data_IF_605728562453
#
_entry.id   IF_605728562453
#
_cell.length_a   1.000
_cell.length_b   1.000
_cell.length_c   1.000
_cell.angle_alpha   90.00
_cell.angle_beta   90.00
_cell.angle_gamma   90.00
#
_symmetry.space_group_name_H-M   'P 1'
#
loop_
_entity.id
_entity.type
_entity.pdbx_description
1 polymer ?
#
# COMPACT_ATOMS: atom_id res chain seq x y z
N UNK A 1 -28.36 27.40 -1.38
CA UNK A 1 -28.09 26.30 -2.16
C UNK A 1 -27.39 25.50 -1.14
N UNK A 2 -27.77 24.05 -0.29
CA UNK A 2 -27.34 23.33 -0.19
C UNK A 2 -26.55 22.68 -0.68
N UNK A 3 -25.42 22.24 -0.99
CA UNK A 3 -24.24 21.34 -1.44
C UNK A 3 -24.58 20.41 -0.94
N UNK A 4 -25.57 19.05 -1.18
CA UNK A 4 -25.84 18.07 -1.05
C UNK A 4 -24.52 17.44 -1.33
N UNK A 5 -23.32 17.23 -0.09
CA UNK A 5 -22.18 16.33 0.05
C UNK A 5 -23.20 14.83 -0.16
N UNK A 6 -23.01 14.54 -1.36
CA UNK A 6 -23.42 12.81 -1.55
C UNK A 6 -22.26 12.09 -0.48
N UNK A 7 -22.56 12.09 1.09
CA UNK A 7 -21.36 10.84 1.73
C UNK A 7 -21.63 9.57 0.63
N UNK A 8 -20.13 9.43 0.01
CA UNK A 8 -20.15 7.77 -0.72
C UNK A 8 -20.50 6.51 0.36
N UNK A 9 -20.98 6.00 -0.15
CA UNK A 9 -21.26 4.79 0.80
C UNK A 9 -20.00 3.91 1.13
N UNK A 10 -18.86 4.15 0.35
CA UNK A 10 -17.47 3.57 0.23
C UNK A 10 -17.00 3.97 1.55
N UNK A 11 -16.30 2.97 1.72
CA UNK A 11 -15.47 2.27 3.09
C UNK A 11 -14.04 1.65 2.74
N UNK A 12 -13.26 2.74 3.43
CA UNK A 12 -11.63 1.96 3.52
C UNK A 12 -11.56 1.99 4.73
N UNK A 13 -11.31 0.27 4.59
CA UNK A 13 -10.25 -0.55 6.12
C UNK A 13 -8.79 -0.29 5.70
N UNK A 14 -8.59 0.37 6.98
CA UNK A 14 -6.53 0.56 6.98
C UNK A 14 -6.42 -0.73 7.71
N UNK A 15 -5.30 -1.45 7.49
CA UNK A 15 -4.46 -2.60 8.52
C UNK A 15 -3.17 -1.93 8.82
N UNK A 16 -2.88 -1.59 10.05
CA UNK A 16 -1.77 -0.98 10.84
C UNK A 16 -0.72 -2.22 11.07
N UNK A 17 0.36 -2.03 10.16
CA UNK A 17 1.28 -3.02 10.66
C UNK A 17 2.34 -1.76 11.87
N UNK A 18 2.21 -0.98 12.30
CA UNK A 18 2.76 -0.02 12.91
C UNK A 18 3.06 1.02 12.55
N UNK A 19 3.15 1.47 11.56
CA UNK A 19 3.53 2.71 10.79
C UNK A 19 3.33 3.74 11.43
N UNK A 20 3.59 4.88 11.71
CA UNK A 20 3.79 6.53 12.30
C UNK A 20 2.96 7.00 11.75
N UNK A 21 2.61 6.65 10.42
CA UNK A 21 2.09 7.30 9.06
C UNK A 21 0.56 6.74 9.27
N UNK A 22 0.27 5.71 9.84
CA UNK A 22 -1.16 5.02 9.88
C UNK A 22 -2.12 5.72 9.74
N UNK A 23 -2.31 7.05 10.61
CA UNK A 23 -3.02 8.07 10.90
C UNK A 23 -3.07 8.86 10.19
N UNK A 24 -1.82 9.39 9.40
CA UNK A 24 -2.13 10.19 8.60
C UNK A 24 -3.08 9.35 6.82
N UNK A 25 -2.64 8.76 6.54
CA UNK A 25 -3.05 7.64 5.65
C UNK A 25 -4.79 7.66 6.13
N UNK A 26 -5.28 7.54 7.05
CA UNK A 26 -6.74 7.90 7.41
C UNK A 26 -7.37 9.05 7.69
N UNK A 27 -6.43 9.91 8.22
CA UNK A 27 -6.62 11.72 7.82
C UNK A 27 -6.78 11.39 6.17
N UNK A 28 -5.89 11.39 5.50
CA UNK A 28 -5.64 11.55 3.93
C UNK A 28 -7.09 10.93 2.85
N UNK A 29 -7.44 9.95 3.54
CA UNK A 29 -8.91 9.06 2.86
C UNK A 29 -9.92 9.91 3.70
N UNK A 30 -10.30 10.19 5.19
CA UNK A 30 -11.06 11.08 5.08
C UNK A 30 -11.16 12.40 4.41
N UNK A 31 -10.27 13.30 4.52
CA UNK A 31 -9.90 14.41 3.74
C UNK A 31 -10.47 14.51 2.41
N UNK A 32 -10.21 13.31 1.44
CA UNK A 32 -10.91 13.12 0.19
C UNK A 32 -12.08 12.76 0.09
N UNK A 33 -13.23 12.57 1.36
CA UNK A 33 -14.27 12.39 1.49
C UNK A 33 -14.70 11.01 1.78
N UNK A 34 -14.04 10.23 2.07
CA UNK A 34 -14.45 8.67 1.88
C UNK A 34 -13.92 8.49 3.48
N UNK A 35 -15.24 7.50 3.94
CA UNK A 35 -14.61 7.52 5.17
C UNK A 35 -13.81 6.33 5.30
N UNK A 36 -13.26 6.12 6.30
CA UNK A 36 -11.94 5.12 7.08
C UNK A 36 -12.19 4.69 7.47
N UNK A 37 -11.44 3.32 8.64
CA UNK A 37 -11.41 3.03 10.05
C UNK A 37 -9.86 2.33 9.72
N UNK A 38 -9.27 2.60 10.63
CA UNK A 38 -7.62 1.68 11.08
C UNK A 38 -7.91 0.80 12.55
N UNK A 39 -7.64 -0.27 11.85
CA UNK A 39 -7.60 -1.78 12.84
C UNK A 39 -6.07 -2.12 12.75
N UNK A 40 -5.82 -3.22 13.90
CA UNK A 40 -4.07 -3.80 14.14
C UNK A 40 -4.37 -4.71 12.73
N UNK A 41 -3.06 -5.13 12.11
CA UNK A 41 -3.00 -6.29 11.12
C UNK A 41 -3.59 -7.42 11.11
N UNK A 42 -4.28 -8.02 12.30
CA UNK A 42 -4.67 -8.84 12.80
C UNK A 42 -6.18 -9.13 13.08
N UNK A 43 -6.76 -8.06 12.46
CA UNK A 43 -8.33 -8.33 12.41
C UNK A 43 -8.67 -9.32 12.30
N UNK A 44 -9.75 -10.16 12.88
CA UNK A 44 -10.23 -11.32 12.22
C UNK A 44 -11.04 -10.97 10.67
N UNK A 45 -10.70 -12.10 10.73
CA UNK A 45 -11.74 -12.17 9.01
C UNK A 45 -13.20 -12.14 9.68
N UNK A 46 -13.76 -12.28 10.03
CA UNK A 46 -14.63 -11.84 10.26
C UNK A 46 -15.68 -10.38 10.75
N UNK A 47 -14.82 -9.82 11.35
CA UNK A 47 -14.80 -8.40 11.99
C UNK A 47 -14.78 -7.95 10.23
N UNK A 48 -13.60 -8.16 9.26
CA UNK A 48 -12.92 -7.52 7.89
C UNK A 48 -14.04 -7.76 6.81
N UNK A 49 -15.16 -9.15 7.08
CA UNK A 49 -16.33 -9.10 6.10
C UNK A 49 -17.61 -8.24 7.24
N UNK A 50 -17.92 -8.36 8.22
CA UNK A 50 -18.58 -7.23 8.91
C UNK A 50 -18.11 -5.76 8.78
N UNK A 51 -17.26 -5.38 8.47
CA UNK A 51 -16.60 -4.02 8.06
C UNK A 51 -17.24 -3.99 7.00
N UNK A 52 -17.09 -5.13 5.74
CA UNK A 52 -17.81 -4.34 4.54
C UNK A 52 -16.84 -3.46 3.53
N UNK A 53 -15.68 -3.64 3.48
CA UNK A 53 -14.55 -2.49 3.05
C UNK A 53 -14.67 -2.35 1.39
N UNK A 54 -14.83 -1.19 1.00
CA UNK A 54 -14.73 -1.17 -0.42
C UNK A 54 -13.05 -1.33 -1.09
N UNK A 55 -12.18 -1.10 -0.08
CA UNK A 55 -10.84 -1.48 -0.49
C UNK A 55 -10.05 -1.04 0.80
N UNK A 56 -9.24 -1.26 0.71
CA UNK A 56 -8.09 -1.83 1.76
C UNK A 56 -6.98 -1.24 1.55
N UNK A 57 -6.25 -0.44 2.66
CA UNK A 57 -4.92 -0.32 2.63
C UNK A 57 -4.32 -1.12 3.78
N UNK A 58 -3.22 -1.75 3.40
CA UNK A 58 -2.12 -2.42 4.24
C UNK A 58 -0.46 -1.59 4.50
N UNK A 59 -1.00 -0.74 5.77
CA UNK A 59 0.10 0.37 5.75
C UNK A 59 1.48 -0.05 5.80
N UNK A 60 2.48 0.69 6.11
CA UNK A 60 4.00 -0.14 6.32
C UNK A 60 4.33 -0.07 7.91
N UNK A 61 5.34 -0.43 8.13
CA UNK A 61 5.57 -0.86 9.46
C UNK A 61 6.93 -1.43 9.74
N UNK A 62 7.62 -1.24 10.69
CA UNK A 62 8.98 -1.30 11.14
C UNK A 62 9.69 -2.59 10.64
N UNK A 63 9.13 -3.66 11.31
CA UNK A 63 9.76 -5.12 10.47
C UNK A 63 9.78 -6.09 9.19
N UNK A 64 10.44 -7.10 9.27
CA UNK A 64 11.19 -7.21 8.09
C UNK A 64 9.82 -8.57 7.76
N UNK A 65 9.73 -8.52 6.40
CA UNK A 65 8.83 -9.90 6.44
C UNK A 65 9.56 -11.31 6.13
N UNK A 66 10.76 -11.27 6.18
CA UNK A 66 11.45 -12.18 6.16
C UNK A 66 11.66 -13.04 7.47
N UNK A 67 11.44 -12.14 8.08
CA UNK A 67 11.78 -12.84 9.75
C UNK A 67 10.80 -13.84 10.34
N UNK A 68 10.91 -14.58 11.01
CA UNK A 68 10.22 -15.11 11.49
C UNK A 68 8.88 -15.02 12.63
N UNK A 69 8.20 -15.30 12.19
CA UNK A 69 6.94 -14.20 13.22
C UNK A 69 6.45 -13.10 12.66
N UNK A 70 7.25 -12.27 11.90
CA UNK A 70 6.53 -10.90 11.47
C UNK A 70 4.82 -10.87 10.85
N UNK A 71 4.47 -9.89 10.88
CA UNK A 71 3.22 -9.59 10.99
C UNK A 71 3.05 -10.03 9.29
N UNK A 72 1.73 -10.65 9.11
CA UNK A 72 0.96 -11.03 7.93
C UNK A 72 -0.40 -10.08 7.76
N UNK A 73 -0.89 -9.80 6.51
CA UNK A 73 -2.06 -9.83 6.34
C UNK A 73 -3.14 -10.73 6.55
N UNK A 74 -4.46 -11.13 6.53
CA UNK A 74 -5.44 -11.96 7.04
C UNK A 74 -5.60 -12.14 5.56
N UNK A 75 -5.93 -13.62 5.30
CA UNK A 75 -5.85 -13.92 3.50
C UNK A 75 -7.30 -13.30 2.80
N UNK A 76 -8.09 -13.39 3.99
CA UNK A 76 -9.15 -12.52 3.46
C UNK A 76 -9.18 -12.05 2.63
N UNK A 77 -8.23 -10.74 3.13
CA UNK A 77 -8.13 -9.89 2.61
C UNK A 77 -7.43 -9.22 1.29
N UNK A 78 -6.89 -10.72 0.02
CA UNK A 78 -6.89 -11.06 -1.06
C UNK A 78 -7.57 -11.92 -1.53
N UNK A 79 -8.87 -11.91 -1.38
CA UNK A 79 -9.71 -12.88 -1.30
C UNK A 79 -11.33 -12.25 -1.29
N UNK A 80 -11.33 -11.12 -0.97
CA UNK A 80 -12.39 -10.37 -0.84
C UNK A 80 -12.90 -9.57 -2.64
N UNK A 81 -12.27 -10.31 -3.34
CA UNK A 81 -12.53 -8.96 -4.21
C UNK A 81 -12.73 -7.72 -4.67
N UNK A 82 -11.78 -6.81 -3.05
CA UNK A 82 -11.33 -5.35 -3.31
C UNK A 82 -10.10 -4.84 -3.30
N UNK A 83 -10.33 -3.97 -4.08
CA UNK A 83 -9.01 -2.98 -4.27
C UNK A 83 -7.90 -3.16 -3.00
N UNK A 84 -6.74 -3.88 -3.03
CA UNK A 84 -5.73 -3.75 -2.50
C UNK A 84 -4.34 -2.33 -2.19
N UNK A 85 -4.38 -2.16 -1.52
CA UNK A 85 -3.21 -1.23 -1.86
C UNK A 85 -2.07 -1.35 -0.96
N UNK A 86 -0.78 -1.70 -0.91
CA UNK A 86 0.42 -1.92 0.65
C UNK A 86 1.06 -1.15 0.12
N UNK A 87 1.62 -0.29 1.14
CA UNK A 87 2.46 0.85 0.91
C UNK A 87 3.76 0.27 1.95
N UNK A 88 4.63 0.55 1.51
CA UNK A 88 5.93 -0.36 2.29
C UNK A 88 6.24 -1.40 2.57
N UNK A 89 5.71 -1.59 4.07
CA UNK A 89 5.74 -3.47 4.55
C UNK A 89 4.55 -3.93 4.02
N UNK A 90 3.21 -3.12 3.92
CA UNK A 90 2.52 -3.63 3.18
C UNK A 90 2.08 -3.97 2.07
N UNK A 91 3.29 -3.31 1.22
CA UNK A 91 4.05 -3.86 -0.49
C UNK A 91 4.46 -5.37 -0.40
N UNK A 92 5.45 -5.41 0.94
CA UNK A 92 6.36 -6.10 1.11
C UNK A 92 5.60 -7.39 1.91
N UNK A 93 4.60 -6.96 2.83
CA UNK A 93 3.80 -8.42 3.31
C UNK A 93 2.90 -8.82 2.03
N UNK A 94 2.31 -8.14 0.91
CA UNK A 94 1.01 -9.04 0.16
C UNK A 94 2.08 -9.24 -1.17
N UNK A 95 3.48 -8.61 -1.40
CA UNK A 95 4.30 -9.53 -2.53
C UNK A 95 4.46 -10.88 -2.37
N UNK A 96 5.30 -10.82 -0.56
CA UNK A 96 5.55 -12.44 -0.09
C UNK A 96 4.31 -13.36 -0.46
N UNK A 97 3.04 -12.91 0.49
CA UNK A 97 2.10 -13.40 0.44
C UNK A 97 1.58 -13.86 -1.01
N UNK A 98 1.71 -13.12 -1.85
CA UNK A 98 1.01 -13.63 -3.48
C UNK A 98 2.20 -14.38 -3.62
N UNK A 99 2.97 -14.77 -3.38
CA UNK A 99 4.09 -15.60 -4.20
C UNK A 99 5.57 -14.76 -4.67
N UNK A 100 5.92 -14.13 -4.20
CA UNK A 100 6.67 -12.69 -4.81
C UNK A 100 7.90 -13.01 -3.68
N UNK A 101 8.94 -12.52 -4.01
CA UNK A 101 10.02 -12.23 -2.92
C UNK A 101 10.65 -10.88 -2.52
N UNK A 102 10.65 -10.72 -1.14
CA UNK A 102 11.72 -9.75 -0.91
C UNK A 102 12.60 -10.14 0.00
N UNK A 103 13.68 -9.02 -0.01
CA UNK A 103 14.83 -9.30 0.32
C UNK A 103 15.50 -7.86 1.01
N UNK A 104 16.58 -8.30 2.27
CA UNK A 104 17.17 -7.66 2.38
C UNK A 104 17.55 -6.38 1.65
N UNK A 105 17.70 -4.85 1.10
CA UNK A 105 17.97 -3.83 0.52
C UNK A 105 19.45 -3.79 0.98
N UNK A 106 20.80 -4.12 -0.22
CA UNK A 106 22.27 -3.46 0.48
C UNK A 106 22.44 -2.23 0.67
N UNK A 107 21.17 -0.99 0.63
CA UNK A 107 21.49 0.17 0.94
C UNK A 107 19.96 0.32 1.28
N UNK A 108 19.99 1.35 2.52
CA UNK A 108 18.80 1.61 3.02
C UNK A 108 18.79 2.86 2.16
N UNK A 109 17.36 3.20 1.82
CA UNK A 109 16.90 4.68 0.94
C UNK A 109 15.93 4.64 2.29
N UNK A 110 16.61 6.28 2.83
CA UNK A 110 15.56 7.14 4.05
C UNK A 110 16.33 8.57 2.63
N UNK A 111 14.50 9.16 2.14
CA UNK A 111 15.22 10.45 2.21
C UNK A 111 14.46 11.06 1.00
N UNK A 112 14.81 11.96 0.27
CA UNK A 112 14.16 12.33 -1.32
C UNK A 112 14.70 11.51 -1.84
N UNK A 113 14.03 10.84 -3.07
CA UNK A 113 14.20 10.45 -4.42
C UNK A 113 12.98 10.53 -5.52
N UNK A 114 13.83 10.46 -7.01
CA UNK A 114 12.89 10.68 -7.85
C UNK A 114 12.67 9.51 -8.46
N UNK A 115 11.22 9.33 -8.74
CA UNK A 115 10.63 7.75 -9.31
C UNK A 115 10.15 7.52 -10.46
N UNK A 116 10.98 7.45 -11.34
CA UNK A 116 9.91 7.50 -12.83
C UNK A 116 9.44 6.61 -13.16
N UNK A 117 8.32 7.05 -13.79
CA UNK A 117 6.69 6.39 -14.07
C UNK A 117 7.35 5.67 -15.50
N UNK A 118 6.92 4.35 -15.51
CA UNK A 118 6.61 3.49 -16.53
C UNK A 118 5.46 3.19 -17.34
N UNK A 119 4.57 2.77 -16.28
CA UNK A 119 3.24 2.62 -17.11
C UNK A 119 2.12 3.62 -15.97
N UNK A 120 1.20 4.59 -16.50
CA UNK A 120 0.46 5.25 -15.99
C UNK A 120 -0.87 4.29 -15.47
N UNK A 121 -0.90 3.91 -14.21
CA UNK A 121 -2.41 3.03 -14.22
C UNK A 121 -3.57 3.82 -13.05
N UNK A 122 -4.39 3.58 -12.84
CA UNK A 122 -5.58 3.89 -12.11
C UNK A 122 -5.01 4.64 -11.16
N UNK A 123 -4.10 4.13 -10.43
CA UNK A 123 -3.63 4.63 -9.21
C UNK A 123 -2.66 6.08 -9.22
N UNK A 124 -1.83 6.33 -10.35
CA UNK A 124 -1.03 7.05 -10.88
C UNK A 124 -1.22 8.21 -11.84
N UNK A 125 -2.34 8.07 -12.69
CA UNK A 125 -2.74 8.06 -13.69
C UNK A 125 -2.88 10.05 -13.84
N UNK A 126 -3.43 10.45 -12.70
CA UNK A 126 -4.07 11.58 -12.48
C UNK A 126 -2.97 12.70 -11.50
N UNK A 127 -1.80 11.88 -11.15
CA UNK A 127 -0.77 12.64 -10.49
C UNK A 127 -0.27 13.52 -11.41
N UNK A 128 0.07 14.68 -10.66
CA UNK A 128 0.72 16.15 -11.54
C UNK A 128 2.26 15.82 -11.43
N UNK A 129 3.30 15.63 -12.24
CA UNK A 129 4.50 15.47 -12.19
C UNK A 129 5.39 16.19 -13.21
N UNK A 130 6.23 15.98 -13.20
CA UNK A 130 7.21 16.80 -13.66
C UNK A 130 8.44 15.24 -14.97
N UNK A 131 8.14 16.09 -15.89
CA UNK A 131 8.81 14.87 -17.16
C UNK A 131 8.56 13.56 -16.28
N UNK A 132 6.96 12.83 -16.46
CA UNK A 132 7.14 11.30 -16.16
C UNK A 132 7.94 10.96 -14.84
N UNK A 133 8.37 11.88 -13.58
CA UNK A 133 8.84 11.52 -12.42
C UNK A 133 7.84 11.97 -11.28
N UNK A 134 7.73 11.12 -10.23
CA UNK A 134 7.57 11.57 -9.25
C UNK A 134 8.50 12.39 -8.17
N UNK A 135 8.47 13.21 -7.69
CA UNK A 135 9.13 13.63 -6.27
C UNK A 135 8.31 12.92 -5.14
N UNK A 136 9.05 11.70 -4.28
CA UNK A 136 8.73 11.25 -3.12
C UNK A 136 10.12 11.36 -2.15
N UNK A 137 9.64 11.07 -0.76
CA UNK A 137 10.48 10.01 0.10
C UNK A 137 10.07 8.87 0.40
N UNK A 138 11.70 8.26 0.54
CA UNK A 138 11.84 6.85 0.30
C UNK A 138 12.33 6.89 1.67
N UNK A 139 11.28 5.37 2.46
CA UNK A 139 11.50 5.14 4.06
C UNK A 139 11.69 3.68 3.88
N UNK A 140 12.54 2.72 3.10
CA UNK A 140 12.68 1.28 3.40
C UNK A 140 13.84 0.43 3.70
N UNK A 141 14.55 -0.64 4.23
CA UNK A 141 15.48 -0.78 4.25
C UNK A 141 15.47 -1.83 3.57
N UNK A 142 14.30 -2.97 3.34
CA UNK A 142 13.76 -4.17 2.23
C UNK A 142 13.35 -3.54 1.19
N UNK A 143 13.59 -4.27 -0.13
CA UNK A 143 12.80 -4.32 -0.86
C UNK A 143 12.12 -5.48 -1.85
N UNK A 144 11.27 -5.33 -2.82
CA UNK A 144 10.80 -6.61 -3.62
C UNK A 144 11.58 -6.66 -4.28
N UNK A 145 12.54 -7.90 -4.74
CA UNK A 145 12.74 -8.53 -5.73
C UNK A 145 12.35 -9.63 -6.64
N UNK A 146 11.24 -10.14 -6.44
CA UNK A 146 10.37 -10.90 -7.23
C UNK A 146 9.01 -10.58 -7.26
N UNK A 147 8.37 -10.02 -8.52
CA UNK A 147 6.49 -10.18 -8.40
C UNK A 147 5.90 -11.11 -8.44
N UNK A 148 4.81 -10.97 -8.05
CA UNK A 148 3.70 -11.80 -8.01
C UNK A 148 3.28 -12.41 -9.14
N UNK A 149 3.08 -13.58 -9.61
CA UNK A 149 2.38 -13.47 -10.89
C UNK A 149 1.09 -12.71 -11.03
N UNK A 150 1.28 -11.80 -12.47
CA UNK A 150 0.24 -10.95 -12.55
C UNK A 150 0.28 -9.44 -12.67
N UNK A 151 1.54 -9.32 -12.03
CA UNK A 151 1.90 -7.80 -11.34
C UNK A 151 2.80 -7.49 -12.70
N UNK A 152 2.73 -5.97 -12.39
CA UNK A 152 3.52 -5.54 -13.31
C UNK A 152 4.64 -4.01 -12.95
N UNK A 153 5.81 -3.78 -13.29
CA UNK A 153 6.33 -2.35 -12.86
C UNK A 153 5.62 -0.93 -13.19
N UNK A 154 5.08 -0.37 -12.41
CA UNK A 154 4.70 0.81 -12.91
C UNK A 154 5.37 2.11 -12.79
N UNK A 155 6.52 2.18 -11.63
CA UNK A 155 7.42 2.95 -11.39
C UNK A 155 8.67 2.53 -10.27
N UNK A 156 9.67 3.37 -10.79
CA UNK A 156 10.88 2.92 -10.05
C UNK A 156 11.87 3.56 -10.02
N UNK A 157 12.78 3.29 -9.12
CA UNK A 157 13.91 4.05 -9.08
C UNK A 157 15.71 3.01 -9.37
N UNK A 158 16.62 3.78 -9.51
CA UNK A 158 18.39 2.83 -10.18
C UNK A 158 18.05 1.98 -8.81
N UNK A 159 18.04 2.37 -7.80
CA UNK A 159 17.82 1.28 -6.44
C UNK A 159 17.08 0.30 -6.12
N UNK A 160 15.56 0.80 -5.98
CA UNK A 160 14.47 0.15 -6.29
C UNK A 160 13.94 0.05 -7.45
N UNK A 161 14.19 -1.44 -8.01
CA UNK A 161 13.36 -1.42 -9.37
C UNK A 161 11.79 -1.92 -9.67
N UNK A 162 11.40 -2.02 -8.31
CA UNK A 162 9.65 -2.43 -7.80
C UNK A 162 9.42 -0.96 -7.00
N UNK A 163 9.51 -0.12 -7.18
CA UNK A 163 9.33 0.92 -6.18
C UNK A 163 7.47 1.29 -6.27
N UNK A 164 6.94 0.85 -7.54
CA UNK A 164 5.79 1.18 -7.59
C UNK A 164 5.13 -0.14 -8.61
N UNK A 165 3.70 -0.95 -8.21
CA UNK A 165 3.42 -1.99 -8.80
C UNK A 165 1.99 -2.17 -9.12
N UNK A 166 1.58 -3.07 -9.26
CA UNK A 166 0.17 -3.36 -9.78
C UNK A 166 -0.13 -4.58 -11.12
N UNK A 167 -1.43 -5.36 -10.56
CA UNK A 167 -1.91 -6.12 -11.50
C UNK A 167 -2.84 -5.61 -12.36
#
# INVERSE_FOLDING_TARGET
MTTNTQITEDRILILDFGSQYSQLIARRVREAGVYSEMYAFDMSEEDIRAFNPNGIILSGGPESVYEAGSPRAPEVVFNLGVPVLGICYGLQTMSQQLGGKVEPGDVHEFGYAEVDIQVRDKLIGDLEDTANQLKVWMSHGDKVTALPEGFQVTASTPSCPFAMVSD
#
